data_IF_108610457033
#
_entry.id   IF_108610457033
#
_cell.length_a   1.000
_cell.length_b   1.000
_cell.length_c   1.000
_cell.angle_alpha   90.00
_cell.angle_beta   90.00
_cell.angle_gamma   90.00
#
_symmetry.space_group_name_H-M   'P 1'
#
loop_
_entity.id
_entity.type
_entity.pdbx_description
1 polymer ?
#
# COMPACT_ATOMS: atom_id res chain seq x y z
N UNK A 1 -4.45 6.45 -5.75
CA UNK A 1 -4.57 6.32 -4.26
C UNK A 1 -5.70 7.20 -3.51
N UNK A 2 -5.24 7.32 -2.33
CA UNK A 2 -5.53 7.88 -1.18
C UNK A 2 -4.41 8.14 -0.24
N UNK A 3 -4.65 9.22 0.21
CA UNK A 3 -3.98 9.63 1.60
C UNK A 3 -4.40 8.44 2.48
N UNK A 4 -4.12 7.91 3.40
CA UNK A 4 -4.07 7.03 4.97
C UNK A 4 -3.11 7.25 5.96
N UNK A 5 -3.69 7.20 7.17
CA UNK A 5 -3.16 6.82 8.21
C UNK A 5 -3.30 5.52 8.73
N UNK A 6 -2.68 4.30 8.95
CA UNK A 6 -2.48 3.01 9.13
C UNK A 6 -1.99 2.89 10.15
N UNK A 7 -3.23 2.09 10.84
CA UNK A 7 -2.92 1.64 12.42
C UNK A 7 -2.67 0.27 12.59
N UNK A 8 -1.26 -0.67 12.41
CA UNK A 8 -1.36 -1.75 12.54
C UNK A 8 -1.87 -2.53 13.97
N UNK A 9 -2.42 -3.21 13.90
CA UNK A 9 -3.07 -4.32 14.99
C UNK A 9 -1.62 -5.17 15.04
N UNK A 10 -1.23 -4.95 16.66
CA UNK A 10 -0.06 -5.42 17.32
C UNK A 10 -0.10 -6.59 18.05
N UNK A 11 -0.83 -6.84 17.65
CA UNK A 11 -0.93 -8.59 18.12
C UNK A 11 -1.19 -9.60 17.04
N UNK A 12 -1.29 -9.20 15.79
CA UNK A 12 -1.41 -9.78 14.20
C UNK A 12 -0.33 -10.97 14.04
N UNK A 13 -0.36 -12.44 14.00
CA UNK A 13 0.61 -13.51 14.39
C UNK A 13 1.81 -12.98 13.40
N UNK A 14 1.30 -12.83 12.24
CA UNK A 14 2.46 -12.45 11.12
C UNK A 14 3.08 -11.62 10.66
N UNK A 15 2.43 -10.73 11.62
CA UNK A 15 3.33 -8.92 11.10
C UNK A 15 3.18 -8.41 9.84
N UNK A 16 1.81 -9.06 9.08
CA UNK A 16 1.92 -8.40 7.56
C UNK A 16 1.15 -7.09 7.63
N UNK A 17 0.39 -6.70 8.89
CA UNK A 17 0.10 -5.51 8.51
C UNK A 17 0.69 -4.27 8.56
N UNK A 18 1.83 -4.41 9.01
CA UNK A 18 3.19 -3.79 9.47
C UNK A 18 3.86 -3.46 8.39
N UNK A 19 3.92 -4.70 7.83
CA UNK A 19 4.86 -4.86 6.44
C UNK A 19 4.46 -4.16 5.25
N UNK A 20 2.85 -4.01 5.50
CA UNK A 20 2.15 -4.08 4.46
C UNK A 20 2.25 -1.95 4.25
N UNK A 21 1.49 -1.59 6.30
CA UNK A 21 1.62 -0.06 6.19
C UNK A 21 3.17 0.48 5.99
N UNK A 22 4.54 -0.24 6.24
CA UNK A 22 5.75 0.23 6.10
C UNK A 22 5.94 0.68 4.59
N UNK A 23 5.53 -1.11 3.63
CA UNK A 23 5.75 -0.65 1.93
C UNK A 23 4.84 0.95 1.55
N UNK A 24 3.70 0.75 2.13
CA UNK A 24 3.22 2.06 1.58
C UNK A 24 3.62 3.57 1.96
N UNK A 25 4.19 3.64 3.77
CA UNK A 25 4.60 4.33 3.98
C UNK A 25 6.30 4.90 3.30
N UNK A 26 6.96 3.73 3.31
CA UNK A 26 8.27 4.43 2.73
C UNK A 26 8.21 5.00 0.93
N UNK A 27 7.11 5.01 0.55
CA UNK A 27 6.79 5.71 -0.85
C UNK A 27 6.33 6.87 -0.45
N UNK A 28 5.90 7.12 0.70
CA UNK A 28 5.57 8.70 1.05
C UNK A 28 3.69 8.35 1.08
N UNK A 29 3.19 7.11 0.79
CA UNK A 29 2.01 7.43 0.74
C UNK A 29 1.01 6.96 1.74
N UNK A 30 1.58 6.93 2.97
CA UNK A 30 0.58 6.69 4.11
C UNK A 30 1.52 7.00 5.90
N UNK A 31 1.21 7.37 6.28
CA UNK A 31 1.35 7.66 7.55
C UNK A 31 0.93 6.82 8.58
N UNK A 32 2.01 5.97 9.42
CA UNK A 32 2.15 4.68 10.12
C UNK A 32 2.15 5.07 11.78
N UNK A 33 1.05 4.80 12.41
CA UNK A 33 1.03 5.09 13.94
C UNK A 33 0.92 3.72 14.44
N UNK A 34 1.65 3.58 15.22
CA UNK A 34 1.05 2.34 16.37
C UNK A 34 0.00 2.33 17.24
N UNK A 35 -0.77 1.26 17.36
CA UNK A 35 -2.07 1.74 18.10
C UNK A 35 -1.65 2.47 19.77
N UNK A 36 -0.18 1.65 20.03
CA UNK A 36 -0.43 2.31 21.44
C UNK A 36 0.07 3.80 21.36
N UNK A 37 0.47 4.71 20.40
CA UNK A 37 0.49 5.52 20.02
C UNK A 37 -0.66 6.70 19.43
N UNK A 38 -1.65 5.90 19.50
CA UNK A 38 -3.05 6.31 18.99
C UNK A 38 -4.33 6.96 20.21
N UNK A 39 -4.54 8.44 20.02
CA UNK A 39 -5.39 8.91 20.88
C UNK A 39 -6.59 9.77 20.22
N UNK A 40 -7.72 10.19 21.23
CA UNK A 40 -8.25 11.20 20.06
C UNK A 40 -7.85 12.58 19.90
N UNK A 41 -6.84 12.77 20.94
CA UNK A 41 -5.89 14.09 20.54
C UNK A 41 -4.94 13.85 19.60
N UNK A 42 -4.44 13.22 19.26
CA UNK A 42 -3.57 12.34 18.27
C UNK A 42 -4.51 12.83 16.90
N UNK A 43 -5.68 11.96 16.71
CA UNK A 43 -6.23 11.92 15.70
C UNK A 43 -7.14 13.10 15.13
N UNK A 44 -7.14 14.32 16.02
CA UNK A 44 -7.67 15.35 16.03
C UNK A 44 -6.61 16.14 15.59
N UNK A 45 -5.27 16.06 15.56
CA UNK A 45 -3.71 16.92 15.24
C UNK A 45 -3.91 16.25 13.78
N UNK A 46 -3.77 15.20 13.20
CA UNK A 46 -4.07 14.71 11.95
C UNK A 46 -5.17 15.42 11.54
N UNK A 47 -6.21 15.34 11.57
CA UNK A 47 -7.16 15.41 10.76
C UNK A 47 -6.93 17.33 10.59
N UNK A 48 -6.77 18.28 11.93
CA UNK A 48 -6.29 19.55 11.48
C UNK A 48 -4.79 19.98 10.59
N UNK A 49 -4.18 19.69 10.70
CA UNK A 49 -2.91 19.34 9.87
C UNK A 49 -3.16 18.85 8.22
N UNK A 50 -3.75 17.69 8.05
CA UNK A 50 -4.61 17.41 6.76
C UNK A 50 -5.24 18.37 5.99
N UNK A 51 -6.54 18.98 6.76
CA UNK A 51 -7.24 20.08 6.27
C UNK A 51 -6.47 21.29 6.07
N UNK A 52 -5.35 21.80 6.88
CA UNK A 52 -4.37 22.63 6.43
C UNK A 52 -3.47 22.54 5.31
N UNK A 53 -3.28 21.49 5.21
CA UNK A 53 -1.99 20.99 3.73
C UNK A 53 -2.90 20.13 2.63
N UNK A 54 -3.59 20.58 1.83
CA UNK A 54 -3.98 19.88 0.74
C UNK A 54 -3.26 19.87 -0.21
N UNK A 55 -2.24 20.52 -0.31
CA UNK A 55 -0.68 20.31 -1.35
C UNK A 55 -0.25 18.40 -0.79
N UNK A 56 0.06 18.51 0.38
CA UNK A 56 0.86 17.51 1.02
C UNK A 56 0.17 16.34 0.91
N UNK A 57 -1.91 16.59 0.88
CA UNK A 57 -2.41 15.44 0.55
C UNK A 57 -2.39 15.09 -0.87
N UNK A 58 -2.25 15.73 -1.65
CA UNK A 58 -2.27 15.35 -3.16
C UNK A 58 -1.06 14.87 -3.42
N UNK A 59 0.37 15.04 -3.03
CA UNK A 59 1.37 14.38 -3.01
C UNK A 59 1.39 12.75 -2.44
N UNK A 60 0.89 12.78 -1.40
CA UNK A 60 1.14 11.67 -0.61
C UNK A 60 -0.22 10.58 -1.40
N UNK A 61 -1.46 11.17 -1.79
CA UNK A 61 -2.37 10.42 -2.57
C UNK A 61 -1.67 9.79 -3.81
N UNK A 62 -0.80 11.35 -4.64
CA UNK A 62 0.00 10.36 -5.81
C UNK A 62 0.94 9.53 -5.66
N UNK A 63 1.47 9.23 -4.60
CA UNK A 63 2.61 8.35 -3.54
C UNK A 63 1.86 7.27 -3.38
N UNK A 64 0.62 7.12 -3.01
CA UNK A 64 -0.16 5.95 -2.76
C UNK A 64 -0.48 4.92 -3.85
N UNK A 65 -1.15 6.07 -5.02
CA UNK A 65 -1.82 5.68 -6.36
C UNK A 65 0.06 4.21 -7.13
N UNK A 66 0.97 5.10 -6.75
CA UNK A 66 2.33 4.40 -7.53
C UNK A 66 2.81 3.61 -6.73
N UNK A 67 2.19 2.59 -5.95
CA UNK A 67 2.31 1.74 -5.24
C UNK A 67 0.90 0.30 -5.78
N UNK A 68 0.28 0.67 -6.27
CA UNK A 68 -1.09 -0.23 -6.66
C UNK A 68 -0.44 -1.12 -7.83
N UNK A 69 -0.72 -2.12 -7.74
CA UNK A 69 -0.51 -3.18 -8.66
C UNK A 69 -1.97 -3.46 -9.27
N UNK A 70 -2.41 -2.35 -10.06
CA UNK A 70 -3.79 -2.72 -10.69
C UNK A 70 -4.07 -4.16 -11.46
N UNK A 71 -2.99 -4.45 -12.25
CA UNK A 71 -3.29 -5.83 -13.09
C UNK A 71 -2.62 -7.10 -12.46
N UNK A 72 -2.66 -7.11 -10.93
CA UNK A 72 -1.80 -8.34 -10.22
C UNK A 72 -2.66 -9.28 -10.39
N UNK A 73 -4.01 -9.36 -10.77
CA UNK A 73 -4.24 -10.77 -10.88
C UNK A 73 -4.16 -10.95 -12.41
N UNK A 74 -4.59 -10.36 -13.67
CA UNK A 74 -3.80 -10.63 -14.84
C UNK A 74 -2.31 -11.46 -14.17
N UNK A 75 -1.54 -10.83 -13.57
CA UNK A 75 -0.32 -11.32 -13.93
C UNK A 75 -0.44 -12.41 -13.47
N UNK A 76 -1.14 -12.76 -12.53
CA UNK A 76 -1.25 -13.90 -11.43
C UNK A 76 -1.86 -15.43 -12.26
N UNK A 77 -2.60 -14.91 -13.39
CA UNK A 77 -3.64 -15.64 -14.25
C UNK A 77 -2.28 -16.10 -15.01
N UNK A 78 -1.61 -15.18 -15.73
CA UNK A 78 -0.43 -15.11 -16.92
C UNK A 78 0.53 -16.54 -16.13
N UNK A 79 0.95 -15.93 -15.16
CA UNK A 79 2.11 -16.67 -14.63
C UNK A 79 1.49 -18.33 -14.13
N UNK A 80 -0.36 -18.57 -13.63
CA UNK A 80 -0.44 -19.76 -13.68
C UNK A 80 -0.74 -20.81 -14.81
N UNK A 81 -0.98 -20.07 -16.31
CA UNK A 81 -1.08 -20.57 -17.35
C UNK A 81 0.25 -21.17 -17.89
N UNK A 82 1.04 -20.09 -17.94
CA UNK A 82 2.36 -20.35 -18.39
C UNK A 82 3.08 -21.63 -17.60
N UNK A 83 2.72 -21.49 -15.98
CA UNK A 83 3.21 -23.30 -15.28
C UNK A 83 2.15 -24.41 -15.92
N UNK A 84 1.38 -24.69 -16.17
CA UNK A 84 0.12 -25.60 -16.43
C UNK A 84 0.72 -25.79 -18.10
N UNK A 85 1.08 -24.80 -18.88
CA UNK A 85 1.45 -25.07 -20.50
C UNK A 85 3.13 -25.69 -20.19
N UNK A 86 3.66 -26.01 -19.03
CA UNK A 86 5.07 -26.63 -18.95
C UNK A 86 6.47 -25.08 -19.80
N UNK A 87 5.88 -23.98 -19.82
CA UNK A 87 6.75 -22.61 -20.38
C UNK A 87 7.34 -22.40 -19.18
N UNK A 88 8.85 -21.89 -19.65
CA UNK A 88 9.72 -21.08 -18.90
C UNK A 88 9.14 -19.83 -17.90
N UNK A 89 9.23 -20.19 -16.84
CA UNK A 89 8.85 -18.03 -16.43
C UNK A 89 9.07 -17.16 -16.67
N UNK A 90 10.37 -16.90 -17.23
CA UNK A 90 11.09 -16.00 -17.80
C UNK A 90 10.51 -15.79 -19.15
N UNK A 91 9.92 -16.49 -19.91
CA UNK A 91 9.23 -16.10 -21.10
C UNK A 91 7.67 -15.31 -21.04
N UNK A 92 6.94 -15.57 -19.81
CA UNK A 92 5.73 -15.37 -19.75
C UNK A 92 5.84 -13.83 -19.26
N UNK A 93 6.63 -12.93 -18.48
CA UNK A 93 6.68 -11.85 -18.43
C UNK A 93 6.79 -10.86 -19.92
N UNK A 94 5.78 -10.57 -20.05
CA UNK A 94 5.62 -10.03 -21.66
C UNK A 94 4.31 -9.87 -22.08
N UNK A 95 3.06 -10.35 -21.96
CA UNK A 95 1.91 -10.19 -22.23
C UNK A 95 0.85 -9.54 -21.86
N UNK A 96 0.96 -7.91 -22.17
CA UNK A 96 0.04 -6.97 -22.29
C UNK A 96 -0.12 -5.67 -23.07
N UNK A 97 -0.41 -6.43 -24.31
CA UNK A 97 -1.16 -5.09 -24.76
C UNK A 97 -1.56 -3.66 -24.13
#
# INVERSE_FOLDING_TARGET
>A
GRPSVLVPYPHALDHDQAANAAALAAQGGAQVIAQADLSAERIADLLTTAMEGPERLATMAAAAKSTGKPDAAGLLADLVEAIAAGKGIAQSKGATQ
#
